data_IF_547922185370
#
_entry.id   IF_547922185370
#
_cell.length_a   1.000
_cell.length_b   1.000
_cell.length_c   1.000
_cell.angle_alpha   90.00
_cell.angle_beta   90.00
_cell.angle_gamma   90.00
#
_symmetry.space_group_name_H-M   'P 1'
#
loop_
_entity.id
_entity.type
_entity.pdbx_description
1 polymer ?
#
# COMPACT_ATOMS: atom_id res chain seq x y z
N UNK A 1 -28.88 -9.32 32.67
CA UNK A 1 -28.82 -7.63 31.89
C UNK A 1 -27.55 -7.52 31.47
N UNK A 2 -27.19 -7.46 30.34
CA UNK A 2 -25.98 -7.67 29.35
C UNK A 2 -25.74 -6.11 29.39
N UNK A 3 -24.76 -5.48 29.30
CA UNK A 3 -24.38 -3.84 28.66
C UNK A 3 -24.36 -3.87 27.56
N UNK A 4 -24.72 -3.02 26.66
CA UNK A 4 -24.55 -2.54 25.01
C UNK A 4 -23.24 -2.73 24.24
N UNK A 5 -23.06 -3.41 23.67
CA UNK A 5 -21.36 -3.64 22.88
C UNK A 5 -21.20 -2.32 21.97
N UNK A 6 -20.23 -1.71 22.60
CA UNK A 6 -20.21 -0.77 21.44
C UNK A 6 -19.28 -1.32 20.30
N UNK A 7 -20.04 -0.59 18.74
CA UNK A 7 -19.48 -1.33 17.52
C UNK A 7 -18.44 -0.80 17.12
N UNK A 8 -17.05 -2.65 16.77
CA UNK A 8 -16.30 -1.87 16.21
C UNK A 8 -15.90 -0.52 15.25
N UNK A 9 -14.96 -0.30 15.39
CA UNK A 9 -15.15 1.17 14.54
C UNK A 9 -14.89 1.25 12.97
N UNK A 10 -14.85 -0.35 12.70
CA UNK A 10 -14.80 -0.91 11.17
C UNK A 10 -16.14 -0.46 10.37
N UNK A 11 -16.89 0.21 11.08
CA UNK A 11 -18.20 0.10 10.50
C UNK A 11 -18.20 1.21 9.72
N UNK A 12 -17.89 2.47 10.91
CA UNK A 12 -18.04 3.77 10.50
C UNK A 12 -17.23 4.64 9.28
N UNK A 13 -16.35 3.84 8.67
CA UNK A 13 -14.73 4.11 7.90
C UNK A 13 -15.56 3.94 6.38
N UNK A 14 -17.02 3.73 5.59
CA UNK A 14 -17.17 3.61 4.54
C UNK A 14 -17.86 4.99 3.97
N UNK A 15 -18.39 5.57 4.70
CA UNK A 15 -19.07 7.04 4.39
C UNK A 15 -18.25 7.97 3.57
N UNK A 16 -16.82 7.89 3.71
CA UNK A 16 -16.20 9.20 3.26
C UNK A 16 -14.79 8.65 1.87
N UNK A 17 -15.78 7.65 1.39
CA UNK A 17 -14.95 6.98 -0.09
C UNK A 17 -15.15 8.31 -0.83
N UNK A 18 -14.49 9.02 -1.32
CA UNK A 18 -14.77 9.67 -2.57
C UNK A 18 -15.09 9.06 -4.25
N UNK A 19 -16.07 9.42 -4.20
CA UNK A 19 -17.11 8.52 -5.35
C UNK A 19 -16.28 8.89 -6.71
N UNK A 20 -15.44 8.40 -7.11
CA UNK A 20 -15.29 8.30 -8.41
C UNK A 20 -15.37 6.80 -9.00
N UNK A 21 -16.65 6.92 -9.57
CA UNK A 21 -17.00 5.23 -10.25
C UNK A 21 -16.53 5.54 -11.51
N UNK A 22 -15.43 4.61 -12.08
CA UNK A 22 -15.24 4.70 -13.44
C UNK A 22 -15.49 3.21 -14.30
N UNK A 23 -16.13 3.61 -15.21
CA UNK A 23 -17.21 2.87 -16.70
C UNK A 23 -15.89 1.91 -17.02
N UNK A 24 -16.10 0.56 -17.70
CA UNK A 24 -14.64 0.18 -18.71
C UNK A 24 -14.99 0.55 -19.60
N UNK A 25 -13.36 1.47 -20.04
CA UNK A 25 -13.64 1.84 -21.55
C UNK A 25 -12.87 0.87 -22.41
N UNK A 26 -12.34 -0.28 -22.38
CA UNK A 26 -12.22 -1.05 -22.77
C UNK A 26 -12.98 -2.49 -23.13
N UNK A 27 -13.27 -3.85 -24.29
CA UNK A 27 -13.88 -4.58 -24.40
C UNK A 27 -13.32 -5.67 -23.41
N UNK A 28 -14.12 -6.58 -22.95
CA UNK A 28 -13.58 -7.59 -22.26
C UNK A 28 -12.50 -8.64 -22.47
N UNK A 29 -12.28 -8.39 -23.57
CA UNK A 29 -11.18 -9.16 -23.70
C UNK A 29 -9.98 -8.30 -23.95
N UNK A 30 -9.56 -7.44 -23.94
CA UNK A 30 -8.41 -6.23 -23.72
C UNK A 30 -8.66 -6.29 -22.48
N UNK A 31 -9.56 -6.25 -21.44
CA UNK A 31 -9.74 -6.16 -19.64
C UNK A 31 -8.95 -7.36 -19.10
N UNK A 32 -9.21 -8.20 -20.05
CA UNK A 32 -8.76 -9.95 -19.40
C UNK A 32 -7.35 -9.68 -19.84
N UNK A 33 -6.94 -9.30 -20.77
CA UNK A 33 -5.44 -9.45 -21.12
C UNK A 33 -4.61 -8.48 -20.33
N UNK A 34 -5.41 -6.58 -19.61
CA UNK A 34 -4.58 -6.32 -19.03
C UNK A 34 -4.29 -6.75 -17.69
N UNK A 35 -5.64 -7.43 -16.75
CA UNK A 35 -5.46 -7.75 -15.78
C UNK A 35 -4.56 -9.04 -15.75
N UNK A 36 -4.10 -9.54 -16.43
CA UNK A 36 -3.42 -10.78 -16.67
C UNK A 36 -2.26 -10.58 -16.35
N UNK A 37 -1.70 -9.28 -17.13
CA UNK A 37 -0.19 -9.03 -16.65
C UNK A 37 0.11 -8.11 -15.95
N UNK A 38 -0.81 -8.16 -15.35
CA UNK A 38 -0.99 -7.28 -13.82
C UNK A 38 0.35 -8.43 -12.91
N UNK A 39 1.67 -8.01 -12.38
CA UNK A 39 2.41 -8.34 -11.29
C UNK A 39 2.33 -8.56 -10.47
N UNK A 40 2.41 -9.45 -9.39
CA UNK A 40 2.33 -9.23 -8.16
C UNK A 40 4.08 -8.82 -7.21
N UNK A 41 4.99 -8.50 -8.16
CA UNK A 41 6.11 -8.34 -7.49
C UNK A 41 6.91 -7.73 -8.96
N UNK A 42 8.32 -6.97 -8.57
CA UNK A 42 9.08 -6.20 -9.06
C UNK A 42 8.55 -4.92 -10.19
N UNK A 43 7.26 -4.20 -9.42
CA UNK A 43 6.46 -3.65 -10.05
C UNK A 43 7.50 -2.23 -10.67
N UNK A 44 6.79 -1.42 -11.37
CA UNK A 44 7.08 0.14 -11.57
C UNK A 44 7.14 0.99 -10.34
N UNK A 45 6.76 1.04 -9.31
CA UNK A 45 6.77 1.74 -8.08
C UNK A 45 7.87 1.24 -7.52
N UNK A 46 7.50 -0.42 -7.49
CA UNK A 46 8.77 -0.93 -6.53
C UNK A 46 10.53 -0.80 -6.71
N UNK A 47 10.27 -0.35 -8.30
CA UNK A 47 11.50 -0.45 -8.85
C UNK A 47 12.04 0.96 -8.51
N UNK A 48 11.22 1.81 -8.81
CA UNK A 48 11.44 3.42 -8.44
C UNK A 48 12.02 3.45 -7.34
N UNK A 49 11.49 3.31 -5.90
CA UNK A 49 11.74 3.10 -4.88
C UNK A 49 13.28 2.35 -4.70
N UNK A 50 13.40 1.35 -4.92
CA UNK A 50 14.84 0.47 -4.67
C UNK A 50 15.53 0.88 -5.50
N UNK A 51 15.81 1.97 -6.43
CA UNK A 51 16.82 2.43 -7.25
C UNK A 51 17.05 3.77 -6.64
N UNK A 52 15.66 4.80 -6.36
CA UNK A 52 16.19 5.76 -5.21
C UNK A 52 16.98 5.62 -3.93
N UNK A 53 16.36 4.53 -2.90
CA UNK A 53 16.90 4.27 -2.21
C UNK A 53 18.58 3.86 -2.15
N UNK A 54 18.76 3.26 -3.13
CA UNK A 54 20.05 2.57 -3.71
C UNK A 54 21.23 3.66 -3.77
N UNK A 55 20.58 4.58 -4.76
CA UNK A 55 21.32 5.96 -4.62
C UNK A 55 21.89 7.14 -3.12
N UNK A 56 20.84 6.79 -2.83
CA UNK A 56 20.93 6.79 -1.24
C UNK A 56 21.80 6.12 -0.21
N UNK A 57 22.35 5.33 -0.72
CA UNK A 57 23.22 4.43 0.13
C UNK A 57 22.84 3.37 0.75
N UNK A 58 21.36 3.11 0.65
CA UNK A 58 20.75 2.17 1.72
C UNK A 58 20.44 0.63 1.30
N UNK A 59 20.93 -0.21 2.04
CA UNK A 59 21.27 -1.61 1.31
C UNK A 59 20.09 -2.44 2.09
N UNK A 60 19.41 -3.18 1.34
CA UNK A 60 18.21 -3.75 2.00
C UNK A 60 18.46 -5.09 0.84
N UNK A 61 17.55 -6.12 1.61
CA UNK A 61 16.74 -7.14 0.87
C UNK A 61 15.49 -7.71 0.29
N UNK A 62 14.99 -8.15 -0.63
CA UNK A 62 13.98 -8.03 -1.46
C UNK A 62 13.37 -9.44 -0.86
N UNK A 63 11.80 -9.28 -0.85
CA UNK A 63 11.39 -11.22 -0.78
C UNK A 63 11.54 -11.62 0.11
N UNK A 64 11.48 -11.32 1.70
CA UNK A 64 11.99 -12.23 2.72
C UNK A 64 10.52 -12.76 2.92
N UNK A 65 11.23 -14.06 2.59
CA UNK A 65 10.49 -15.35 2.69
C UNK A 65 10.35 -15.67 3.80
N UNK A 66 8.93 -15.83 4.70
CA UNK A 66 8.62 -16.16 6.04
C UNK A 66 8.53 -14.65 6.53
N UNK A 67 7.85 -13.51 6.25
CA UNK A 67 7.21 -12.83 6.76
C UNK A 67 6.26 -12.43 6.45
N UNK A 68 5.25 -12.03 7.24
CA UNK A 68 3.88 -11.61 7.33
C UNK A 68 3.82 -10.24 6.16
N UNK A 69 2.86 -10.77 5.10
CA UNK A 69 2.44 -9.56 3.90
C UNK A 69 3.96 -9.35 2.72
N UNK A 70 4.94 -10.23 3.55
CA UNK A 70 6.56 -10.23 2.45
C UNK A 70 6.51 -8.97 1.91
N UNK A 71 7.10 -8.30 2.98
CA UNK A 71 7.34 -6.98 2.71
C UNK A 71 8.40 -6.71 1.29
N UNK A 72 7.88 -5.72 0.58
CA UNK A 72 8.48 -5.47 -0.77
C UNK A 72 10.54 -5.02 -0.49
N UNK A 73 10.52 -4.48 0.59
CA UNK A 73 11.76 -3.89 0.87
C UNK A 73 11.47 -4.07 2.35
N UNK A 74 12.95 -5.40 2.68
CA UNK A 74 13.48 -5.23 3.92
C UNK A 74 14.69 -4.43 4.52
N UNK A 75 14.96 -3.73 5.68
CA UNK A 75 15.74 -2.78 5.48
C UNK A 75 16.46 -3.44 7.47
N UNK A 76 17.46 -4.72 7.51
CA UNK A 76 17.31 -5.22 9.21
C UNK A 76 17.73 -4.89 10.04
N UNK A 77 19.51 -3.70 9.32
CA UNK A 77 20.14 -2.77 10.11
C UNK A 77 19.45 -1.48 10.48
N UNK A 78 17.93 -1.71 10.18
CA UNK A 78 16.88 -0.54 10.73
C UNK A 78 16.15 -1.05 11.27
N UNK A 79 15.67 -1.93 11.54
CA UNK A 79 14.80 -3.14 12.19
C UNK A 79 13.44 -2.63 10.91
N UNK A 80 13.49 -2.19 9.49
CA UNK A 80 12.13 -2.23 9.13
C UNK A 80 12.01 -2.51 8.01
N UNK A 81 10.46 -3.31 7.43
CA UNK A 81 9.89 -3.29 6.45
C UNK A 81 9.17 -2.51 5.65
N UNK A 82 9.06 -2.56 4.20
CA UNK A 82 8.50 -0.98 3.78
C UNK A 82 7.37 -1.99 2.76
N UNK A 83 6.43 -1.39 2.64
CA UNK A 83 5.30 -2.15 1.93
C UNK A 83 5.13 -0.53 0.47
N UNK A 84 5.09 -1.11 -0.66
CA UNK A 84 4.72 -0.52 -1.85
C UNK A 84 3.45 -0.78 -2.17
N UNK A 85 2.30 0.26 -1.62
CA UNK A 85 1.13 -0.13 -1.82
C UNK A 85 0.73 0.54 -3.34
N UNK A 86 -0.30 -0.43 -3.90
CA UNK A 86 -0.86 -0.01 -5.29
C UNK A 86 -1.98 0.75 -4.85
N UNK A 87 -2.26 1.98 -5.29
CA UNK A 87 -3.57 3.00 -4.54
C UNK A 87 -4.78 2.16 -4.49
N UNK A 88 -5.06 1.98 -6.06
CA UNK A 88 -6.44 0.74 -6.69
C UNK A 88 -6.55 -0.28 -5.57
N UNK A 89 -5.54 -1.42 -5.51
CA UNK A 89 -5.29 -2.74 -4.20
C UNK A 89 -5.64 -2.03 -3.27
N UNK A 90 -4.71 -1.46 -2.64
CA UNK A 90 -4.83 -1.34 -1.02
C UNK A 90 -5.54 0.37 -0.32
N UNK A 91 -7.03 0.97 -1.53
CA UNK A 91 -7.44 1.77 -1.16
C UNK A 91 -6.89 2.86 -0.26
N UNK A 92 -6.04 3.32 -1.22
CA UNK A 92 -5.23 4.73 -0.57
C UNK A 92 -6.22 5.74 -0.07
N UNK A 93 -6.70 6.44 0.72
CA UNK A 93 -7.97 7.40 1.26
C UNK A 93 -7.43 8.66 0.42
N UNK A 94 -8.62 9.15 -0.05
CA UNK A 94 -8.37 10.78 -0.74
C UNK A 94 -7.65 10.37 -1.74
N UNK A 95 -7.28 9.70 -2.63
CA UNK A 95 -6.24 9.17 -3.95
C UNK A 95 -6.96 9.07 -5.07
N UNK A 96 -6.97 10.30 -6.18
CA UNK A 96 -7.43 10.08 -7.40
C UNK A 96 -7.17 8.61 -7.99
N UNK A 97 -6.13 7.87 -7.44
CA UNK A 97 -6.05 6.34 -8.28
C UNK A 97 -6.31 5.06 -7.38
N UNK A 98 -7.07 5.29 -6.33
CA UNK A 98 -7.84 4.74 -5.25
C UNK A 98 -9.76 4.78 -6.33
N UNK A 99 -9.38 4.35 -7.61
CA UNK A 99 -11.07 4.32 -8.23
C UNK A 99 -11.97 3.33 -7.76
N UNK A 100 -13.06 3.11 -7.60
CA UNK A 100 -13.82 1.73 -8.17
C UNK A 100 -14.33 1.78 -9.19
N UNK A 101 -14.17 0.37 -9.79
CA UNK A 101 -14.46 0.13 -10.96
C UNK A 101 -16.78 -0.37 -10.95
N UNK A 102 -17.38 0.33 -11.65
CA UNK A 102 -18.52 0.38 -11.83
C UNK A 102 -19.01 -0.85 -11.74
N UNK A 103 -18.37 -1.90 -12.83
CA UNK A 103 -18.65 -3.30 -13.13
C UNK A 103 -18.64 -4.43 -11.99
N UNK A 104 -19.17 -5.11 -11.79
CA UNK A 104 -19.33 -6.13 -10.47
C UNK A 104 -18.84 -4.95 -9.13
N UNK A 105 -19.78 -4.69 -8.54
CA UNK A 105 -19.18 -3.79 -7.61
C UNK A 105 -18.85 -4.71 -6.03
N UNK A 106 -20.30 -5.84 -6.22
CA UNK A 106 -19.77 -6.66 -4.75
C UNK A 106 -18.71 -7.49 -5.01
N UNK A 107 -17.88 -7.72 -5.84
CA UNK A 107 -16.82 -8.76 -6.25
C UNK A 107 -15.91 -7.50 -5.99
N UNK A 108 -15.81 -6.51 -6.25
CA UNK A 108 -14.74 -5.64 -5.98
C UNK A 108 -14.64 -5.28 -4.32
N UNK A 109 -15.85 -4.55 -3.70
CA UNK A 109 -16.02 -4.37 -2.47
C UNK A 109 -15.28 -5.43 -1.88
N UNK A 110 -16.05 -6.67 -1.85
CA UNK A 110 -15.46 -7.55 -0.87
C UNK A 110 -13.69 -7.86 -1.35
N UNK A 111 -13.38 -7.58 -2.07
CA UNK A 111 -11.89 -7.87 -2.39
C UNK A 111 -11.19 -6.76 -2.09
N UNK A 112 -11.30 -5.67 -2.12
CA UNK A 112 -10.93 -4.55 -1.53
C UNK A 112 -10.61 -4.63 0.09
N UNK A 113 -12.10 -5.25 0.82
CA UNK A 113 -11.89 -5.62 1.97
C UNK A 113 -11.11 -6.78 2.54
N UNK A 114 -11.08 -7.42 1.83
CA UNK A 114 -10.18 -8.34 2.52
C UNK A 114 -8.82 -8.12 2.00
N UNK A 115 -8.24 -7.22 1.16
CA UNK A 115 -7.16 -7.03 1.10
C UNK A 115 -7.07 -5.60 2.19
N UNK A 116 -7.56 -4.76 2.55
CA UNK A 116 -7.24 -4.12 3.48
C UNK A 116 -6.95 -4.61 4.97
N UNK A 117 -8.20 -5.97 5.45
CA UNK A 117 -7.89 -6.60 6.27
C UNK A 117 -6.51 -7.40 6.46
N UNK A 118 -5.86 -7.62 5.25
CA UNK A 118 -4.76 -8.55 4.99
C UNK A 118 -3.96 -7.66 5.36
N UNK A 119 -3.81 -6.56 5.13
CA UNK A 119 -2.75 -5.02 5.33
C UNK A 119 -2.70 -5.67 6.82
N UNK A 120 -3.96 -4.88 7.73
CA UNK A 120 -3.67 -4.66 8.98
C UNK A 120 -3.29 -5.75 9.55
N UNK A 121 -3.38 -7.24 9.48
CA UNK A 121 -3.24 -8.21 9.83
C UNK A 121 -1.42 -8.34 9.89
N UNK A 122 -1.02 -8.44 8.64
CA UNK A 122 0.21 -8.46 7.72
C UNK A 122 1.11 -7.69 8.98
N UNK A 123 0.57 -5.51 9.16
CA UNK A 123 1.10 -4.85 9.90
C UNK A 123 1.18 -5.20 11.28
N UNK A 124 0.13 -6.18 11.84
CA UNK A 124 0.06 -5.97 13.41
C UNK A 124 1.57 -7.20 13.36
N UNK A 125 1.35 -8.29 12.98
CA UNK A 125 2.17 -9.64 13.04
C UNK A 125 4.09 -9.38 12.88
N UNK A 126 3.92 -8.13 12.00
CA UNK A 126 5.14 -7.55 11.88
C UNK A 126 5.61 -6.80 13.13
N UNK A 127 5.07 -5.83 13.46
CA UNK A 127 5.18 -5.02 14.60
C UNK A 127 5.44 -5.40 15.84
N UNK A 128 4.46 -6.75 16.03
CA UNK A 128 4.63 -7.89 16.99
C UNK A 128 6.26 -8.34 17.19
N UNK A 129 6.58 -8.80 15.47
CA UNK A 129 8.08 -9.43 15.86
C UNK A 129 9.33 -8.54 15.92
N UNK A 130 8.45 -6.93 15.98
CA UNK A 130 9.93 -5.74 16.45
C UNK A 130 10.17 -4.82 15.29
N UNK A 131 9.27 -5.16 14.08
CA UNK A 131 9.70 -4.38 12.36
C UNK A 131 9.05 -3.10 12.87
N UNK A 132 9.48 -2.07 12.56
CA UNK A 132 9.14 -1.28 12.29
C UNK A 132 8.49 -0.96 10.96
N UNK A 133 7.62 -0.29 10.37
CA UNK A 133 6.80 -0.05 9.43
C UNK A 133 6.83 0.83 8.50
N UNK A 134 6.98 1.15 7.29
CA UNK A 134 6.73 1.74 6.22
C UNK A 134 5.79 1.47 5.02
N UNK A 135 4.54 2.34 4.90
CA UNK A 135 3.47 2.46 3.60
C UNK A 135 4.20 3.31 2.58
N UNK A 136 4.61 2.93 1.75
CA UNK A 136 5.14 4.33 0.43
C UNK A 136 3.91 4.04 -0.66
N UNK A 137 2.99 5.12 -0.75
CA UNK A 137 1.83 4.46 -1.91
C UNK A 137 2.33 4.76 -3.48
N UNK A 138 1.81 3.82 -4.15
CA UNK A 138 2.40 4.43 -5.92
C UNK A 138 2.19 5.84 -5.98
N UNK A 139 0.85 6.48 -5.91
CA UNK A 139 1.02 8.02 -6.06
C UNK A 139 2.13 8.80 -6.05
N UNK A 140 3.46 8.14 -5.36
CA UNK A 140 4.07 9.39 -5.11
C UNK A 140 5.77 8.39 -6.09
N UNK A 141 5.38 7.82 -6.26
CA UNK A 141 6.14 6.90 -7.37
C UNK A 141 6.05 7.23 -8.74
N UNK A 142 5.76 8.23 -9.14
CA UNK A 142 5.22 8.30 -10.73
C UNK A 142 6.35 9.05 -11.24
N UNK A 143 6.19 10.26 -10.58
CA UNK A 143 7.53 11.08 -11.49
C UNK A 143 8.60 11.45 -10.44
N UNK A 144 10.08 11.97 -11.06
CA UNK A 144 11.37 11.51 -10.77
C UNK A 144 11.36 12.73 -9.27
N UNK A 145 10.97 13.58 -9.37
CA UNK A 145 11.02 14.54 -8.11
C UNK A 145 10.46 13.89 -6.84
N UNK A 146 9.00 13.61 -7.17
CA UNK A 146 8.41 12.68 -5.74
C UNK A 146 9.13 11.74 -5.57
N UNK A 147 9.27 11.11 -6.24
CA UNK A 147 10.53 9.63 -5.72
C UNK A 147 11.40 10.15 -5.07
N UNK A 148 12.19 11.23 -5.63
CA UNK A 148 13.47 11.33 -4.54
C UNK A 148 13.12 12.47 -3.27
N UNK A 149 11.86 12.81 -2.94
CA UNK A 149 11.30 13.45 -2.11
C UNK A 149 10.70 12.32 -0.92
N UNK A 150 10.13 11.02 -1.74
CA UNK A 150 9.75 10.17 -1.38
C UNK A 150 10.85 9.28 -0.61
N UNK A 151 11.56 9.28 -1.12
CA UNK A 151 12.99 8.11 -0.86
C UNK A 151 14.06 8.85 0.05
N UNK A 152 13.73 10.34 0.58
CA UNK A 152 14.47 11.51 1.24
C UNK A 152 13.60 10.89 2.90
N UNK A 153 12.52 11.52 2.42
CA UNK A 153 11.35 11.48 3.79
C UNK A 153 11.35 9.64 4.33
N UNK A 154 11.17 8.50 3.44
CA UNK A 154 11.83 7.48 3.98
C UNK A 154 13.19 7.70 4.60
N UNK A 155 14.36 7.82 4.15
CA UNK A 155 15.48 7.79 4.44
C UNK A 155 15.92 8.80 5.52
N UNK A 156 15.33 9.90 5.60
CA UNK A 156 14.76 10.58 7.64
C UNK A 156 14.29 9.25 8.17
N UNK A 157 13.28 8.93 8.04
CA UNK A 157 12.32 8.36 9.04
C UNK A 157 13.38 6.86 9.38
N UNK A 158 14.06 6.17 8.45
CA UNK A 158 14.21 4.95 8.82
C UNK A 158 15.72 5.34 10.16
N UNK A 159 16.53 6.82 10.33
CA UNK A 159 17.25 6.95 10.84
C UNK A 159 16.64 7.33 12.87
N UNK A 160 15.09 7.51 12.56
CA UNK A 160 14.58 8.02 13.85
C UNK A 160 14.01 6.74 14.60
N UNK A 161 13.60 6.30 15.63
CA UNK A 161 12.97 5.35 16.47
C UNK A 161 11.13 5.38 16.12
N UNK A 162 10.89 6.18 15.47
CA UNK A 162 9.16 5.86 15.06
C UNK A 162 8.74 4.60 14.41
N UNK A 163 7.72 4.32 14.76
CA UNK A 163 7.60 2.81 14.96
C UNK A 163 6.65 2.60 13.27
N UNK A 164 6.28 3.74 12.63
CA UNK A 164 5.90 3.34 11.79
C UNK A 164 5.77 4.36 10.78
N UNK A 165 5.59 5.09 9.42
CA UNK A 165 5.35 5.99 8.70
C UNK A 165 4.38 5.83 7.48
N UNK A 166 3.32 6.42 7.22
CA UNK A 166 2.75 6.44 5.50
C UNK A 166 2.79 7.49 4.88
N UNK A 167 3.50 7.28 3.48
CA UNK A 167 4.16 8.38 2.74
C UNK A 167 3.14 8.39 1.50
N UNK A 168 2.18 8.88 1.27
CA UNK A 168 1.60 9.14 0.42
C UNK A 168 0.64 10.72 0.36
N UNK A 169 0.37 11.16 -1.39
CA UNK A 169 -0.20 12.11 -1.29
C UNK A 169 -2.09 11.81 -1.18
N UNK A 170 -2.51 12.72 -0.55
CA UNK A 170 -3.85 13.14 -0.20
C UNK A 170 -4.38 13.76 -1.96
N UNK A 171 -5.47 13.23 -2.62
CA UNK A 171 -5.84 14.66 -3.62
C UNK A 171 -7.22 15.07 -2.63
N UNK A 172 -6.94 16.69 -1.96
CA UNK A 172 -7.97 17.17 -2.14
C UNK A 172 -8.65 17.63 -3.37
#
# INVERSE_FOLDING_TARGET
MLPAGSLPQCILAWRDFSRRQVTDTVDRQTRSRMMAGIRGKDTRPELALRRALHRLGFRFRLHAKGLAGRPDILLPRYGAAVFVHGCFWHRHRGCRFATVPASRPDFWKGKFEGNTERDIRNRAALLDLGWRIAVVWECTLKEPAKIAETAAILADWLRTDVNQIEIGTNSR
#
